data_IF_689841139595
#
_entry.id   IF_689841139595
#
_cell.length_a   1.000
_cell.length_b   1.000
_cell.length_c   1.000
_cell.angle_alpha   90.00
_cell.angle_beta   90.00
_cell.angle_gamma   90.00
#
_symmetry.space_group_name_H-M   'P 1'
#
loop_
_entity.id
_entity.type
_entity.pdbx_description
1 polymer ?
#
# COMPACT_ATOMS: atom_id res chain seq x y z
N UNK A 1 51.50 -45.68 -16.54
CA UNK A 1 52.00 -45.42 -15.15
C UNK A 1 51.30 -44.45 -14.53
N UNK A 2 50.24 -44.81 -12.85
CA UNK A 2 49.94 -44.12 -11.93
C UNK A 2 48.86 -43.24 -12.38
N UNK A 3 47.44 -43.14 -11.79
CA UNK A 3 46.60 -43.13 -10.89
C UNK A 3 46.27 -41.49 -10.65
N UNK A 4 45.05 -41.37 -10.73
CA UNK A 4 43.84 -40.21 -9.98
C UNK A 4 44.23 -39.44 -8.70
N UNK A 5 43.91 -37.96 -8.67
CA UNK A 5 43.60 -38.32 -7.58
C UNK A 5 41.85 -36.82 -7.80
N UNK A 6 40.79 -37.34 -6.79
CA UNK A 6 39.71 -36.62 -6.52
C UNK A 6 39.89 -35.62 -5.96
N UNK A 7 39.57 -34.33 -5.35
CA UNK A 7 40.03 -33.29 -4.92
C UNK A 7 38.43 -32.63 -5.06
N UNK A 8 38.10 -33.06 -3.87
CA UNK A 8 36.68 -32.57 -3.25
C UNK A 8 36.64 -30.56 -2.98
N UNK A 9 36.18 -29.99 -4.05
CA UNK A 9 35.95 -28.77 -3.58
C UNK A 9 35.15 -28.27 -2.39
N UNK A 10 35.46 -28.49 -1.27
CA UNK A 10 34.61 -27.45 0.33
C UNK A 10 34.48 -26.32 -0.55
N UNK A 11 33.78 -25.53 -0.70
CA UNK A 11 33.54 -24.09 -0.80
C UNK A 11 33.49 -23.62 0.38
N UNK A 12 33.72 -22.29 0.39
CA UNK A 12 34.52 -21.88 2.05
C UNK A 12 33.04 -21.37 2.68
N UNK A 13 32.94 -21.66 3.86
CA UNK A 13 31.63 -21.42 4.67
C UNK A 13 32.13 -19.65 4.52
N UNK A 14 30.45 -19.14 4.37
CA UNK A 14 29.87 -17.90 4.39
C UNK A 14 30.21 -16.98 5.32
N UNK A 15 31.96 -16.72 5.78
CA UNK A 15 32.03 -15.42 7.14
C UNK A 15 31.00 -14.26 6.48
N UNK A 16 29.81 -14.09 7.25
CA UNK A 16 29.66 -12.88 7.25
C UNK A 16 29.91 -11.82 8.25
N UNK A 17 30.46 -10.75 7.16
CA UNK A 17 31.22 -9.69 7.72
C UNK A 17 30.90 -9.05 9.04
N UNK A 18 31.85 -9.32 9.76
CA UNK A 18 31.36 -7.81 11.55
C UNK A 18 30.47 -6.51 10.70
N UNK A 19 30.60 -5.91 9.46
CA UNK A 19 29.76 -5.07 9.22
C UNK A 19 28.22 -5.51 9.08
N UNK A 20 27.92 -6.37 8.88
CA UNK A 20 26.36 -7.14 8.48
C UNK A 20 25.54 -7.47 9.66
N UNK A 21 26.06 -7.01 10.92
CA UNK A 21 25.47 -7.36 12.42
C UNK A 21 25.26 -6.16 12.47
N UNK A 22 25.19 -4.91 11.84
CA UNK A 22 24.74 -3.87 12.04
C UNK A 22 23.55 -3.26 11.35
N UNK A 23 23.14 -3.69 10.37
CA UNK A 23 22.21 -3.76 9.29
C UNK A 23 21.03 -3.82 10.46
N UNK A 24 20.03 -2.23 10.28
CA UNK A 24 18.28 -2.75 10.67
C UNK A 24 17.71 -3.43 9.38
N UNK A 25 17.42 -4.81 9.85
CA UNK A 25 16.76 -5.50 9.38
C UNK A 25 14.82 -5.00 9.08
N UNK A 26 14.87 -5.50 8.04
CA UNK A 26 13.14 -4.82 8.00
C UNK A 26 11.64 -5.84 8.58
N UNK A 27 11.06 -4.86 8.75
CA UNK A 27 9.96 -5.67 8.91
C UNK A 27 9.76 -6.86 8.45
N UNK A 28 9.81 -7.79 9.02
CA UNK A 28 9.48 -9.27 8.63
C UNK A 28 10.72 -10.44 8.48
N UNK A 29 12.25 -9.24 8.61
CA UNK A 29 13.11 -10.74 8.84
C UNK A 29 13.23 -11.41 9.43
N UNK A 30 13.05 -11.30 10.95
CA UNK A 30 12.61 -11.67 12.31
C UNK A 30 11.48 -12.89 11.96
N UNK A 31 10.56 -12.81 11.08
CA UNK A 31 9.20 -13.53 10.71
C UNK A 31 9.29 -13.83 9.93
N UNK A 32 10.66 -14.31 8.88
CA UNK A 32 11.01 -14.57 7.48
C UNK A 32 9.68 -14.53 6.27
N UNK A 33 8.91 -13.38 6.83
CA UNK A 33 7.83 -12.51 5.68
C UNK A 33 8.55 -11.22 4.88
N UNK A 34 8.84 -11.55 3.61
CA UNK A 34 8.97 -10.91 2.46
C UNK A 34 8.29 -9.05 2.29
N UNK A 35 9.13 -8.67 2.02
CA UNK A 35 8.28 -7.38 2.31
C UNK A 35 7.01 -7.04 0.66
N UNK A 36 7.47 -7.55 -0.20
CA UNK A 36 6.12 -7.57 -1.04
C UNK A 36 5.09 -8.57 -0.75
N UNK A 37 4.87 -9.51 0.47
CA UNK A 37 4.21 -9.52 0.73
C UNK A 37 3.11 -9.23 2.23
N UNK A 38 3.32 -7.92 2.17
CA UNK A 38 3.23 -6.91 3.31
C UNK A 38 2.34 -5.45 2.47
N UNK A 39 1.55 -5.09 2.93
CA UNK A 39 0.45 -4.55 2.68
C UNK A 39 0.12 -3.12 3.94
N UNK A 40 0.82 -2.02 3.41
CA UNK A 40 0.69 -0.95 4.62
C UNK A 40 -0.63 -0.30 4.41
N UNK A 41 -1.80 -0.44 5.20
CA UNK A 41 -2.89 0.68 4.84
C UNK A 41 -3.22 2.00 5.51
N UNK A 42 -3.59 2.82 4.87
CA UNK A 42 -3.74 4.08 5.42
C UNK A 42 -5.27 4.83 5.37
N UNK A 43 -5.57 5.20 6.21
CA UNK A 43 -6.70 6.37 5.64
C UNK A 43 -6.53 7.88 5.32
N UNK A 44 -5.26 7.97 4.94
CA UNK A 44 -4.55 9.07 4.16
C UNK A 44 -4.23 10.11 6.06
N UNK A 45 -3.28 10.10 6.72
CA UNK A 45 -2.74 10.89 8.03
C UNK A 45 -1.58 11.93 7.10
N UNK A 46 -1.54 12.97 7.03
CA UNK A 46 -0.76 14.17 6.61
C UNK A 46 0.30 13.60 6.69
N UNK A 47 1.65 13.93 5.89
CA UNK A 47 3.26 13.18 5.53
C UNK A 47 3.29 12.17 6.09
N UNK A 48 2.68 11.09 6.07
CA UNK A 48 2.78 9.54 6.09
C UNK A 48 2.75 8.81 5.03
N UNK A 49 1.85 9.31 4.08
CA UNK A 49 2.33 8.57 2.71
C UNK A 49 3.74 9.18 2.04
N UNK A 50 4.03 10.41 2.01
CA UNK A 50 5.47 11.15 1.60
C UNK A 50 6.62 9.95 2.22
N UNK A 51 6.55 10.47 3.90
CA UNK A 51 7.20 8.95 4.84
C UNK A 51 7.60 7.95 4.58
N UNK A 52 6.37 6.99 3.87
CA UNK A 52 6.58 6.06 3.56
C UNK A 52 7.33 5.68 2.21
N UNK A 53 6.96 7.15 1.09
CA UNK A 53 7.69 6.65 0.01
C UNK A 53 9.30 7.07 -0.07
N UNK A 54 9.80 7.69 1.41
CA UNK A 54 11.23 7.98 1.28
C UNK A 54 12.21 6.45 1.94
N UNK A 55 11.17 5.67 1.91
CA UNK A 55 11.34 4.35 2.96
C UNK A 55 12.00 3.55 1.77
N UNK A 56 11.24 3.92 0.52
CA UNK A 56 11.51 3.04 -0.89
C UNK A 56 11.24 1.52 -0.38
N UNK A 57 10.41 1.33 0.26
CA UNK A 57 9.96 -0.27 0.61
C UNK A 57 9.30 -1.53 -0.56
N UNK A 58 9.46 -2.03 -0.33
CA UNK A 58 9.07 -3.37 -1.71
C UNK A 58 7.54 -3.62 -1.31
N UNK A 59 6.97 -2.97 0.02
CA UNK A 59 5.45 -3.19 -0.14
C UNK A 59 4.50 -2.74 -0.35
N UNK A 60 3.14 -3.45 -0.64
CA UNK A 60 1.91 -2.33 -1.22
C UNK A 60 1.71 -1.25 -0.03
N UNK A 61 1.11 -0.24 -0.91
CA UNK A 61 0.08 1.04 -0.46
C UNK A 61 -1.05 0.56 -0.53
N UNK A 62 -1.97 0.16 0.24
CA UNK A 62 -3.13 0.70 0.55
C UNK A 62 -3.61 1.76 0.92
N UNK A 63 -4.29 2.31 0.53
CA UNK A 63 -5.32 3.77 0.70
C UNK A 63 -6.76 3.55 1.13
N UNK A 64 -6.96 3.72 2.44
CA UNK A 64 -8.58 3.27 2.23
C UNK A 64 -9.45 4.69 1.85
N UNK A 65 -10.12 4.43 0.78
CA UNK A 65 -10.82 5.74 -0.38
C UNK A 65 -12.27 6.03 0.50
N UNK A 66 -12.74 4.58 -0.35
CA UNK A 66 -14.34 4.88 0.47
C UNK A 66 -15.19 5.83 -0.30
N UNK A 67 -14.82 6.61 -0.77
CA UNK A 67 -15.59 7.67 -1.76
C UNK A 67 -14.60 8.47 -2.97
N UNK A 68 -15.26 8.88 -3.79
CA UNK A 68 -14.98 9.44 -5.03
C UNK A 68 -14.64 11.27 -4.55
N UNK A 69 -15.63 11.79 -3.80
CA UNK A 69 -15.61 12.97 -3.43
C UNK A 69 -15.43 13.33 -1.59
N UNK A 70 -15.02 14.72 -1.42
CA UNK A 70 -14.80 14.83 -0.10
C UNK A 70 -15.89 14.74 0.68
N UNK A 71 -17.16 15.15 0.56
CA UNK A 71 -18.26 15.32 1.04
C UNK A 71 -19.08 13.90 1.50
N UNK A 72 -18.77 12.63 0.95
CA UNK A 72 -18.77 11.17 1.26
C UNK A 72 -18.00 10.87 2.00
N UNK A 73 -16.41 11.15 1.45
CA UNK A 73 -15.16 10.71 2.55
C UNK A 73 -15.69 11.14 3.83
N UNK A 74 -15.99 12.39 4.00
CA UNK A 74 -16.09 12.74 5.58
C UNK A 74 -17.92 11.76 6.41
N UNK A 75 -18.72 11.91 5.39
CA UNK A 75 -19.39 10.76 6.05
C UNK A 75 -19.43 9.65 6.23
N UNK A 76 -18.53 8.83 5.66
CA UNK A 76 -18.45 7.90 5.44
C UNK A 76 -17.15 7.27 6.62
N UNK A 77 -15.98 8.22 6.41
CA UNK A 77 -14.87 8.30 7.52
C UNK A 77 -14.54 9.87 8.12
N UNK A 78 -15.22 9.98 9.35
CA UNK A 78 -15.05 11.16 9.79
C UNK A 78 -13.82 11.57 9.93
N UNK A 79 -12.83 10.89 10.36
CA UNK A 79 -11.56 11.15 11.14
C UNK A 79 -10.69 11.56 9.81
N UNK A 80 -11.22 11.99 8.64
CA UNK A 80 -10.58 12.48 7.42
C UNK A 80 -10.64 13.81 6.94
N UNK A 81 -11.77 14.69 7.87
CA UNK A 81 -12.24 15.78 7.25
C UNK A 81 -11.05 16.76 7.54
N UNK A 82 -9.92 16.40 7.77
CA UNK A 82 -8.67 17.58 8.58
C UNK A 82 -7.67 17.32 6.82
N UNK A 83 -8.00 16.22 6.35
CA UNK A 83 -7.29 15.82 5.34
C UNK A 83 -7.92 15.95 3.87
N UNK A 84 -7.49 17.09 3.18
CA UNK A 84 -8.67 16.97 1.33
C UNK A 84 -8.11 16.25 1.05
N UNK A 85 -9.30 15.50 -0.13
CA UNK A 85 -9.00 14.50 -0.94
C UNK A 85 -8.06 14.69 -1.91
N UNK A 86 -8.28 15.88 -2.02
CA UNK A 86 -7.18 16.70 -3.20
C UNK A 86 -5.69 16.45 -3.04
N UNK A 87 -5.19 16.44 -1.35
CA UNK A 87 -4.21 16.66 -1.37
C UNK A 87 -3.44 14.99 -0.74
N UNK A 88 -4.59 14.16 -0.50
CA UNK A 88 -4.65 12.66 -0.31
C UNK A 88 -4.05 12.36 -1.78
N UNK A 89 -4.43 12.70 -2.84
CA UNK A 89 -4.46 12.49 -3.92
C UNK A 89 -3.06 12.34 -4.91
N UNK A 90 -2.37 14.19 -4.45
CA UNK A 90 -1.36 14.16 -4.54
C UNK A 90 0.55 13.51 -3.91
N UNK A 91 -0.29 13.34 -2.53
CA UNK A 91 0.76 12.54 -1.81
C UNK A 91 0.70 11.37 -2.56
N UNK A 92 -0.22 10.61 -2.85
CA UNK A 92 -0.48 9.28 -3.60
C UNK A 92 0.30 8.90 -4.97
N UNK A 93 -0.16 10.58 -5.81
CA UNK A 93 0.80 10.40 -7.11
C UNK A 93 2.13 10.19 -6.67
N UNK A 94 2.47 11.49 -5.77
CA UNK A 94 3.67 11.63 -5.42
C UNK A 94 4.75 10.60 -5.11
N UNK A 95 3.92 9.80 -4.68
CA UNK A 95 4.48 7.94 -3.56
C UNK A 95 4.58 7.30 -5.19
N UNK A 96 3.64 6.86 -5.83
CA UNK A 96 3.83 6.39 -7.07
C UNK A 96 4.79 7.14 -7.87
N UNK A 97 5.43 8.58 -8.22
CA UNK A 97 6.12 8.80 -8.78
C UNK A 97 7.67 8.60 -8.35
N UNK A 98 7.65 8.66 -6.98
CA UNK A 98 8.92 7.82 -6.72
C UNK A 98 9.57 6.80 -6.50
N UNK A 99 8.60 5.45 -5.97
CA UNK A 99 9.02 4.43 -5.82
C UNK A 99 8.38 3.68 -7.17
N UNK A 100 8.07 4.18 -8.10
CA UNK A 100 7.34 2.99 -8.84
C UNK A 100 5.93 2.19 -8.77
N UNK A 101 6.13 2.17 -7.11
CA UNK A 101 4.66 1.08 -6.75
C UNK A 101 3.65 1.23 -6.98
N UNK A 102 2.48 0.62 -7.65
CA UNK A 102 1.49 0.78 -7.56
C UNK A 102 0.46 1.70 -6.41
N UNK A 103 -0.26 1.95 -6.43
CA UNK A 103 -0.99 2.50 -4.88
C UNK A 103 -2.40 1.79 -5.12
N UNK A 104 -2.91 0.54 -4.54
CA UNK A 104 -4.27 0.25 -3.79
C UNK A 104 -5.48 0.56 -3.32
N UNK A 105 -6.56 1.48 -3.98
CA UNK A 105 -7.44 2.04 -3.25
C UNK A 105 -8.68 1.31 -2.90
N UNK A 106 -8.51 1.34 -1.12
CA UNK A 106 -9.88 0.47 -0.81
C UNK A 106 -10.57 1.21 -1.03
N UNK A 107 -11.84 0.77 -1.48
CA UNK A 107 -13.29 1.12 -1.64
C UNK A 107 -14.63 0.05 -0.94
N UNK A 108 -14.63 0.59 -0.21
CA UNK A 108 -16.00 -0.05 0.78
C UNK A 108 -17.54 0.44 -0.16
N UNK A 109 -18.50 -0.48 -0.78
CA UNK A 109 -19.51 -0.30 -1.24
C UNK A 109 -20.90 0.01 -0.52
N UNK A 110 -21.14 1.00 0.12
CA UNK A 110 -22.44 1.20 1.05
C UNK A 110 -23.69 1.47 0.53
N UNK A 111 -24.52 0.38 0.52
CA UNK A 111 -25.59 0.33 -0.64
C UNK A 111 -26.60 2.18 0.18
N UNK A 112 -26.80 2.19 -1.83
CA UNK A 112 -26.83 3.26 -1.59
C UNK A 112 -26.27 5.01 -1.25
N UNK A 113 -25.46 4.58 -1.00
CA UNK A 113 -24.54 5.71 -0.15
C UNK A 113 -23.37 6.39 -1.24
N UNK A 114 -22.44 5.10 -2.12
CA UNK A 114 -21.53 5.43 -2.57
C UNK A 114 -21.18 4.17 -3.49
N UNK A 115 -22.54 3.55 -3.82
CA UNK A 115 -22.13 2.36 -4.97
C UNK A 115 -23.16 2.50 -5.97
N UNK A 116 -23.30 3.49 -6.37
CA UNK A 116 -24.41 4.17 -7.83
C UNK A 116 -23.21 4.55 -8.72
N UNK A 117 -24.11 4.88 -10.14
CA UNK A 117 -23.40 4.81 -11.06
C UNK A 117 -22.75 6.74 -10.97
N UNK A 118 -22.91 7.26 -10.54
CA UNK A 118 -22.62 8.54 -10.61
C UNK A 118 -21.30 8.82 -9.96
N UNK A 119 -21.24 7.59 -8.34
CA UNK A 119 -19.81 7.85 -7.97
C UNK A 119 -18.91 6.87 -8.74
N UNK A 120 -19.33 6.31 -9.27
CA UNK A 120 -18.26 5.33 -10.23
C UNK A 120 -17.81 5.77 -11.52
N UNK A 121 -18.52 6.99 -11.63
CA UNK A 121 -18.32 8.29 -12.97
C UNK A 121 -17.16 9.12 -12.00
N UNK A 122 -17.67 9.69 -11.09
CA UNK A 122 -16.65 10.68 -9.87
C UNK A 122 -15.01 9.98 -9.91
N UNK A 123 -15.22 8.73 -9.31
CA UNK A 123 -14.34 7.85 -8.86
C UNK A 123 -13.06 7.47 -10.24
N UNK A 124 -13.49 7.71 -11.00
CA UNK A 124 -12.80 7.27 -12.44
C UNK A 124 -12.34 8.33 -12.91
N UNK A 125 -13.33 9.33 -12.88
CA UNK A 125 -12.30 10.92 -12.89
C UNK A 125 -11.77 11.79 -12.10
N UNK A 126 -11.66 10.95 -10.77
CA UNK A 126 -10.75 11.71 -10.12
C UNK A 126 -9.32 10.90 -10.56
N UNK A 127 -9.20 9.51 -10.19
CA UNK A 127 -8.04 8.58 -10.33
C UNK A 127 -7.37 9.19 -12.04
N UNK A 128 -8.16 9.73 -12.84
CA UNK A 128 -7.62 9.89 -14.07
C UNK A 128 -6.62 10.97 -14.35
N UNK A 129 -7.13 11.74 -13.10
CA UNK A 129 -6.76 13.60 -13.34
C UNK A 129 -5.11 13.09 -12.33
N UNK A 130 -5.00 11.95 -11.52
CA UNK A 130 -3.96 11.28 -11.03
C UNK A 130 -2.79 11.05 -11.88
N UNK A 131 -2.83 10.26 -13.36
CA UNK A 131 -2.15 9.77 -14.00
C UNK A 131 -1.96 8.49 -14.16
N UNK A 132 -2.92 7.61 -13.70
CA UNK A 132 -2.98 5.82 -13.64
C UNK A 132 -1.38 5.42 -12.74
N UNK A 133 -1.18 3.94 -13.07
CA UNK A 133 -1.02 3.99 -11.83
C UNK A 133 -1.12 3.15 -10.09
N UNK A 134 -2.88 3.20 -10.34
CA UNK A 134 -4.04 2.68 -9.25
C UNK A 134 -4.39 1.71 -9.74
N UNK A 135 -4.79 0.79 -8.49
CA UNK A 135 -5.80 0.28 -8.57
C UNK A 135 -7.11 0.35 -7.37
N UNK A 136 -7.91 -0.25 -8.31
CA UNK A 136 -9.62 -0.26 -7.07
C UNK A 136 -9.86 -1.55 -6.97
N UNK A 137 -9.86 -1.51 -4.91
CA UNK A 137 -10.29 -3.23 -5.16
C UNK A 137 -11.95 -2.30 -4.18
N UNK A 138 -12.68 -3.06 -5.39
CA UNK A 138 -14.20 -2.68 -4.69
C UNK A 138 -14.31 -3.60 -3.39
N UNK A 139 -14.68 -2.97 -2.30
CA UNK A 139 -15.27 -4.42 -0.95
C UNK A 139 -16.95 -4.19 -0.58
N UNK A 140 -17.80 -5.16 -1.21
CA UNK A 140 -19.08 -5.11 -0.64
C UNK A 140 -19.11 -4.97 0.83
N UNK A 141 -19.97 -4.20 1.30
CA UNK A 141 -19.91 -3.98 2.64
C UNK A 141 -20.72 -5.24 3.16
N UNK A 142 -20.54 -5.79 4.64
CA UNK A 142 -21.24 -6.93 5.29
C UNK A 142 -21.72 -6.66 6.30
N UNK A 143 -23.07 -6.08 6.60
CA UNK A 143 -23.93 -5.26 7.66
C UNK A 143 -23.48 -6.22 8.74
N UNK A 144 -23.54 -5.52 9.75
CA UNK A 144 -22.49 -5.91 11.35
C UNK A 144 -24.08 -5.27 12.39
N UNK A 145 -24.27 -5.92 13.01
CA UNK A 145 -25.08 -5.57 14.01
C UNK A 145 -24.76 -4.06 14.74
N UNK A 146 -26.27 -3.56 14.65
CA UNK A 146 -25.33 -2.05 15.53
C UNK A 146 -24.57 -1.17 14.70
N UNK A 147 -24.36 -1.07 13.06
CA UNK A 147 -24.45 -0.18 11.88
C UNK A 147 -25.36 0.82 11.41
N UNK A 148 -24.76 1.68 11.49
CA UNK A 148 -25.72 2.60 10.23
C UNK A 148 -25.67 2.13 9.09
N UNK A 149 -25.04 1.48 8.51
CA UNK A 149 -24.81 1.06 7.10
C UNK A 149 -25.33 -0.63 6.64
N UNK A 150 -26.01 -0.80 5.67
CA UNK A 150 -26.65 -2.16 5.17
C UNK A 150 -26.05 -2.37 3.89
#
# INVERSE_FOLDING_TARGET
MARAPAGGRSGPGSSVGPWERGRRRSPGEELKIGQRMMTISTVGVPNTIKMLASHKLQSTLAVSLHAPNQKLRETIVPSTKSYPLGALMDDCKSYFLETGCRVSFEYTLLAGINDEKEHAVELAELLRMCGGGYHVNLIPYNPIEGSEYK
#
